data_IF_528610184959
#
_entry.id   IF_528610184959
#
_cell.length_a   1.000
_cell.length_b   1.000
_cell.length_c   1.000
_cell.angle_alpha   90.00
_cell.angle_beta   90.00
_cell.angle_gamma   90.00
#
_symmetry.space_group_name_H-M   'P 1'
#
loop_
_entity.id
_entity.type
_entity.pdbx_description
1 polymer ?
#
# COMPACT_ATOMS: atom_id res chain seq x y z
N UNK A 1 31.74 -4.60 -28.39
CA UNK A 1 32.11 -6.18 -27.33
C UNK A 1 30.47 -6.27 -26.82
N UNK A 2 30.13 -7.49 -27.65
CA UNK A 2 29.14 -9.04 -27.30
C UNK A 2 29.86 -9.21 -26.03
N UNK A 3 29.53 -8.97 -24.90
CA UNK A 3 29.15 -9.29 -23.42
C UNK A 3 28.48 -10.30 -23.26
N UNK A 4 28.61 -12.21 -23.53
CA UNK A 4 28.20 -13.29 -22.83
C UNK A 4 28.39 -13.43 -21.43
N UNK A 5 27.22 -13.75 -20.88
CA UNK A 5 27.54 -14.05 -19.59
C UNK A 5 26.52 -15.98 -18.89
N UNK A 6 27.37 -16.29 -18.66
CA UNK A 6 26.07 -17.45 -18.42
C UNK A 6 25.17 -17.15 -17.11
N UNK A 7 23.97 -17.71 -17.46
CA UNK A 7 22.98 -17.38 -16.80
C UNK A 7 22.21 -18.62 -16.23
N UNK A 8 22.74 -19.05 -16.28
CA UNK A 8 22.57 -20.73 -15.52
C UNK A 8 22.96 -21.74 -16.17
N UNK A 9 23.47 -23.05 -15.26
CA UNK A 9 23.79 -24.50 -15.80
C UNK A 9 23.40 -24.77 -14.75
N UNK A 10 23.84 -26.54 -15.68
CA UNK A 10 22.48 -27.42 -15.04
C UNK A 10 23.37 -28.90 -15.05
N UNK A 11 23.03 -30.41 -14.92
CA UNK A 11 23.52 -30.97 -14.83
C UNK A 11 22.69 -32.18 -14.93
N UNK A 12 22.47 -33.09 -16.06
CA UNK A 12 21.96 -34.05 -15.48
C UNK A 12 22.05 -35.49 -15.99
N UNK A 13 21.74 -36.69 -15.69
CA UNK A 13 22.17 -38.15 -15.92
C UNK A 13 22.72 -38.15 -17.70
N UNK A 14 23.63 -39.56 -17.21
CA UNK A 14 24.09 -39.86 -18.59
C UNK A 14 23.43 -40.45 -19.32
N UNK A 15 22.55 -40.14 -20.76
CA UNK A 15 21.89 -40.56 -21.70
C UNK A 15 22.56 -42.14 -22.62
N UNK A 16 21.29 -42.95 -22.65
CA UNK A 16 22.18 -44.02 -23.41
C UNK A 16 21.75 -43.73 -25.17
N UNK A 17 22.42 -44.39 -25.83
CA UNK A 17 22.48 -43.98 -27.15
C UNK A 17 20.63 -43.93 -27.94
N UNK A 18 20.44 -43.07 -28.18
CA UNK A 18 18.98 -42.90 -28.54
C UNK A 18 17.78 -42.38 -27.37
N UNK A 19 18.10 -42.13 -26.14
CA UNK A 19 17.16 -41.97 -25.42
C UNK A 19 17.22 -40.63 -25.59
N UNK A 20 16.24 -39.90 -25.13
CA UNK A 20 16.20 -38.50 -24.75
C UNK A 20 15.73 -37.95 -23.40
N UNK A 21 16.65 -36.72 -22.79
CA UNK A 21 16.15 -36.01 -21.87
C UNK A 21 15.59 -34.61 -21.52
N UNK A 22 15.24 -34.15 -20.76
CA UNK A 22 14.36 -33.11 -20.37
C UNK A 22 15.12 -32.29 -19.10
N UNK A 23 16.25 -31.30 -19.39
CA UNK A 23 16.33 -30.35 -18.71
C UNK A 23 15.66 -29.06 -18.90
N UNK A 24 15.40 -28.47 -16.96
CA UNK A 24 14.87 -26.82 -17.34
C UNK A 24 15.96 -26.44 -16.14
N UNK A 25 15.99 -25.33 -16.90
CA UNK A 25 16.77 -24.07 -16.15
C UNK A 25 15.69 -23.01 -15.90
N UNK A 26 15.68 -22.32 -14.57
CA UNK A 26 14.95 -21.08 -14.30
C UNK A 26 16.18 -20.05 -14.32
N UNK A 27 16.22 -19.35 -15.35
CA UNK A 27 16.81 -18.32 -14.83
C UNK A 27 15.93 -16.82 -14.99
N UNK A 28 16.67 -15.64 -14.19
CA UNK A 28 16.24 -14.34 -13.84
C UNK A 28 17.24 -13.34 -14.98
N UNK A 29 16.65 -12.09 -15.48
CA UNK A 29 17.14 -11.42 -15.89
C UNK A 29 17.77 -10.76 -15.33
N UNK A 30 19.36 -10.86 -14.40
CA UNK A 30 19.54 -10.24 -13.30
C UNK A 30 20.27 -8.57 -13.31
N UNK A 31 20.53 -8.20 -15.29
CA UNK A 31 21.09 -7.08 -15.43
C UNK A 31 20.15 -6.30 -16.36
N UNK A 32 20.22 -4.89 -15.85
CA UNK A 32 19.95 -3.71 -16.65
C UNK A 32 20.58 -3.67 -18.25
N UNK A 33 21.37 -4.47 -18.09
CA UNK A 33 21.96 -4.12 -19.89
C UNK A 33 21.67 -5.44 -20.63
N UNK A 34 20.60 -6.46 -20.61
CA UNK A 34 20.26 -7.02 -21.49
C UNK A 34 18.74 -6.78 -21.98
N UNK A 35 18.60 -5.36 -21.91
CA UNK A 35 17.74 -5.11 -22.95
C UNK A 35 17.74 -5.06 -24.44
N UNK A 36 16.93 -5.62 -25.04
CA UNK A 36 16.42 -5.17 -26.45
C UNK A 36 16.53 -6.90 -27.14
N UNK A 37 17.00 -6.81 -28.69
CA UNK A 37 16.98 -8.39 -28.89
C UNK A 37 18.14 -9.20 -28.24
N UNK A 38 18.51 -10.07 -27.68
CA UNK A 38 19.44 -11.07 -27.14
C UNK A 38 19.25 -12.21 -27.83
N UNK A 39 20.33 -13.28 -28.12
CA UNK A 39 20.16 -14.60 -28.31
C UNK A 39 20.73 -15.31 -26.81
N UNK A 40 19.72 -16.11 -26.41
CA UNK A 40 20.06 -16.97 -25.62
C UNK A 40 20.57 -18.07 -26.45
N UNK A 41 21.89 -18.70 -25.20
CA UNK A 41 22.73 -19.89 -26.43
C UNK A 41 22.49 -20.86 -25.30
N UNK A 42 22.28 -21.71 -25.82
CA UNK A 42 22.41 -23.25 -24.77
C UNK A 42 23.29 -24.21 -25.48
N UNK A 43 24.15 -24.42 -24.39
CA UNK A 43 25.31 -25.22 -24.70
C UNK A 43 25.07 -26.59 -24.07
N UNK A 44 25.30 -27.72 -24.92
CA UNK A 44 25.43 -29.08 -24.42
C UNK A 44 26.81 -29.66 -24.11
N UNK A 45 26.95 -30.21 -22.70
CA UNK A 45 28.58 -31.15 -23.05
C UNK A 45 29.60 -29.80 -22.82
N UNK A 46 29.98 -28.58 -22.41
CA UNK A 46 30.58 -27.54 -23.09
C UNK A 46 32.24 -27.56 -22.65
N UNK A 47 32.30 -28.88 -21.36
CA UNK A 47 33.36 -29.42 -20.53
C UNK A 47 34.05 -30.55 -21.51
N UNK A 48 33.28 -31.11 -22.89
CA UNK A 48 33.67 -32.68 -23.65
C UNK A 48 34.04 -34.02 -22.44
N UNK A 49 33.11 -33.17 -21.28
CA UNK A 49 33.00 -34.67 -20.70
C UNK A 49 32.63 -36.08 -20.94
N UNK A 50 31.37 -35.92 -22.25
CA UNK A 50 31.36 -37.04 -23.12
C UNK A 50 31.55 -37.27 -24.34
N UNK A 51 32.27 -38.13 -24.72
CA UNK A 51 32.71 -38.34 -26.53
C UNK A 51 31.65 -38.34 -27.43
N UNK A 52 32.35 -37.57 -27.78
CA UNK A 52 30.66 -37.39 -28.86
C UNK A 52 31.42 -37.12 -30.66
N UNK A 53 30.84 -37.52 -31.36
CA UNK A 53 31.10 -37.64 -32.44
C UNK A 53 31.31 -36.47 -33.34
N UNK A 54 30.20 -35.32 -33.10
CA UNK A 54 29.76 -33.91 -33.29
C UNK A 54 29.91 -33.41 -32.70
N UNK A 55 30.60 -32.27 -32.45
CA UNK A 55 30.26 -31.10 -31.19
C UNK A 55 29.17 -29.65 -31.77
N UNK A 56 29.16 -30.04 -32.94
CA UNK A 56 28.59 -28.33 -33.82
C UNK A 56 26.99 -28.63 -33.49
N UNK A 57 26.31 -29.78 -33.07
CA UNK A 57 25.11 -30.06 -32.62
C UNK A 57 24.46 -29.55 -31.56
N UNK A 58 25.48 -28.95 -30.39
CA UNK A 58 25.70 -28.97 -29.00
C UNK A 58 25.31 -27.27 -28.55
N UNK A 59 25.03 -26.62 -29.74
CA UNK A 59 24.39 -25.59 -29.52
C UNK A 59 22.84 -25.42 -29.75
N UNK A 60 22.09 -24.64 -29.18
CA UNK A 60 21.04 -24.24 -29.45
C UNK A 60 20.87 -22.44 -29.36
N UNK A 61 20.23 -22.01 -29.94
CA UNK A 61 20.12 -20.24 -30.07
C UNK A 61 18.56 -20.11 -30.43
N UNK A 62 18.33 -19.40 -29.14
CA UNK A 62 16.86 -18.57 -29.55
C UNK A 62 16.96 -16.83 -29.41
N UNK A 63 16.72 -16.51 -29.94
CA UNK A 63 16.27 -14.86 -30.06
C UNK A 63 15.16 -15.09 -29.61
N UNK A 64 15.36 -13.34 -28.63
CA UNK A 64 14.10 -13.09 -27.77
C UNK A 64 14.57 -11.59 -27.86
N UNK A 65 13.25 -10.86 -27.18
CA UNK A 65 12.88 -9.27 -27.27
C UNK A 65 12.81 -9.36 -25.70
N UNK A 66 14.07 -8.64 -25.09
CA UNK A 66 13.55 -8.55 -23.80
C UNK A 66 13.30 -6.87 -23.18
N UNK A 67 12.12 -7.14 -22.51
CA UNK A 67 11.44 -5.61 -22.67
C UNK A 67 12.12 -5.50 -20.97
N UNK A 68 13.21 -3.90 -21.31
CA UNK A 68 12.89 -3.26 -19.82
C UNK A 68 12.07 -2.75 -19.17
N UNK A 69 11.84 -3.19 -17.97
CA UNK A 69 10.81 -2.27 -17.17
C UNK A 69 12.04 -1.03 -16.50
N UNK A 70 11.78 0.22 -16.82
CA UNK A 70 12.14 1.00 -15.79
C UNK A 70 11.18 2.27 -14.69
N UNK A 71 9.55 1.72 -15.20
CA UNK A 71 8.62 2.76 -14.56
C UNK A 71 8.74 1.58 -12.94
N UNK A 72 8.54 2.62 -12.28
CA UNK A 72 8.31 2.01 -10.06
C UNK A 72 6.74 1.74 -10.06
N UNK A 73 6.86 0.90 -9.32
CA UNK A 73 5.61 0.70 -8.64
C UNK A 73 4.39 1.38 -8.41
N UNK A 74 3.44 1.67 -8.48
CA UNK A 74 2.45 2.23 -7.53
C UNK A 74 2.22 2.47 -6.35
N UNK A 75 2.91 3.23 -5.57
CA UNK A 75 2.58 3.07 -3.47
C UNK A 75 0.83 3.74 -3.30
N UNK A 76 1.06 2.83 -2.92
CA UNK A 76 -0.70 3.44 -2.26
C UNK A 76 -0.42 3.15 -0.42
N UNK A 77 -0.80 3.94 0.55
CA UNK A 77 -0.70 4.31 1.78
C UNK A 77 -1.72 5.04 2.46
N UNK A 78 -2.81 3.43 3.65
CA UNK A 78 -3.76 3.94 4.45
C UNK A 78 -3.52 3.81 5.55
N UNK A 79 -4.31 5.17 6.68
CA UNK A 79 -4.19 4.35 7.73
C UNK A 79 -5.58 4.59 8.34
N UNK A 80 -5.70 3.32 9.03
CA UNK A 80 -7.09 3.25 9.35
C UNK A 80 -8.42 2.95 8.29
N UNK A 81 -8.05 2.30 7.17
CA UNK A 81 -8.55 2.48 6.20
C UNK A 81 -8.75 3.78 4.93
N UNK A 82 -7.96 4.64 5.71
CA UNK A 82 -7.87 5.66 4.83
C UNK A 82 -6.81 6.93 4.67
N UNK A 83 -6.93 7.43 2.98
CA UNK A 83 -5.63 8.13 2.99
C UNK A 83 -5.82 9.64 3.73
N UNK A 84 -4.90 9.89 4.55
CA UNK A 84 -4.44 11.21 5.38
C UNK A 84 -4.50 12.37 4.44
N UNK A 85 -4.73 12.94 4.87
CA UNK A 85 -4.12 14.45 4.51
C UNK A 85 -3.65 15.37 5.41
N UNK A 86 -2.48 16.16 5.13
CA UNK A 86 -1.45 16.79 5.82
C UNK A 86 -1.98 17.02 7.22
N UNK A 87 -1.51 16.33 8.44
CA UNK A 87 -2.23 16.94 9.40
C UNK A 87 -3.77 16.61 10.25
N UNK A 88 -3.76 15.33 9.54
CA UNK A 88 -5.02 14.53 9.99
C UNK A 88 -4.80 14.34 11.36
N UNK A 89 -5.65 14.15 12.23
CA UNK A 89 -5.72 13.51 13.41
C UNK A 89 -6.03 11.89 13.35
N UNK A 90 -4.95 11.36 13.79
CA UNK A 90 -5.30 9.48 13.71
C UNK A 90 -5.00 9.17 15.25
N UNK A 91 -5.73 7.72 14.94
CA UNK A 91 -5.74 6.28 16.29
C UNK A 91 -4.39 6.33 16.90
N UNK A 92 -4.75 6.98 18.45
CA UNK A 92 -3.10 5.95 19.03
C UNK A 92 -2.49 5.08 19.08
N UNK A 93 -3.17 3.90 18.23
CA UNK A 93 -2.97 2.54 18.03
C UNK A 93 -3.48 1.84 16.08
N UNK A 94 -2.54 3.07 15.22
CA UNK A 94 -3.23 3.20 13.99
C UNK A 94 -2.76 1.92 13.42
N UNK A 95 -3.46 1.76 12.38
CA UNK A 95 -3.40 0.54 11.56
C UNK A 95 -2.95 0.97 10.07
N UNK A 96 -1.56 0.80 9.75
CA UNK A 96 -0.67 1.21 8.44
C UNK A 96 -0.71 0.44 7.17
N UNK A 97 -1.69 0.46 6.26
CA UNK A 97 -1.15 -0.48 5.81
C UNK A 97 -0.69 0.54 4.09
N UNK A 98 0.51 -0.28 3.46
CA UNK A 98 1.09 0.07 2.83
C UNK A 98 1.03 -1.10 1.82
N UNK A 99 0.74 -0.62 0.67
CA UNK A 99 0.62 -1.15 -0.89
C UNK A 99 1.27 -0.53 -2.34
N UNK A 100 2.00 -1.35 -2.70
CA UNK A 100 2.68 -1.71 -3.76
C UNK A 100 2.23 -2.38 -5.02
N UNK A 101 1.84 -1.92 -6.07
CA UNK A 101 1.52 -2.34 -7.36
C UNK A 101 1.97 -2.25 -8.67
N UNK A 102 2.30 -3.28 -9.43
CA UNK A 102 3.24 -2.83 -10.42
C UNK A 102 2.03 -3.66 -11.40
N UNK A 103 2.48 -2.55 -13.01
CA UNK A 103 1.95 -3.42 -14.16
C UNK A 103 2.50 -4.31 -14.31
N UNK A 104 4.22 -5.10 -14.22
CA UNK A 104 4.63 -6.34 -14.41
C UNK A 104 4.69 -7.45 -13.37
N UNK A 105 4.05 -8.61 -13.89
CA UNK A 105 4.19 -9.68 -13.10
C UNK A 105 5.57 -10.30 -11.66
N UNK A 106 6.26 -9.69 -11.77
CA UNK A 106 7.43 -9.45 -10.93
C UNK A 106 7.51 -9.23 -9.41
N UNK A 107 6.84 -8.71 -8.68
CA UNK A 107 7.05 -8.25 -7.33
C UNK A 107 7.61 -9.21 -6.74
N UNK A 108 8.72 -9.03 -5.82
CA UNK A 108 9.48 -10.36 -5.00
C UNK A 108 8.87 -11.02 -4.32
N UNK A 109 8.97 -12.40 -4.12
CA UNK A 109 8.03 -13.33 -3.59
C UNK A 109 8.01 -13.32 -2.02
N UNK A 110 8.73 -12.30 -1.56
CA UNK A 110 8.92 -12.03 -0.25
C UNK A 110 8.85 -10.44 0.11
N UNK A 111 8.41 -10.04 0.53
CA UNK A 111 8.59 -8.21 1.25
C UNK A 111 9.40 -8.34 2.25
N UNK A 112 10.46 -7.05 1.92
CA UNK A 112 11.82 -6.97 2.99
C UNK A 112 11.94 -5.36 2.55
N UNK A 113 12.78 -5.49 3.61
CA UNK A 113 13.81 -4.12 3.60
C UNK A 113 14.37 -3.75 2.25
N UNK A 114 14.65 -4.12 1.32
CA UNK A 114 14.88 -3.99 -0.20
C UNK A 114 13.33 -3.83 -0.91
N UNK A 115 12.07 -4.17 -0.51
CA UNK A 115 10.89 -3.62 -1.36
C UNK A 115 10.45 -2.24 -0.62
N UNK A 116 10.69 -2.43 0.66
CA UNK A 116 10.18 -1.20 1.27
C UNK A 116 11.25 -0.50 1.66
N UNK A 117 11.12 1.10 2.27
CA UNK A 117 11.75 1.98 2.75
C UNK A 117 10.54 2.84 3.83
N UNK A 118 10.32 2.54 5.26
CA UNK A 118 9.50 3.08 6.39
C UNK A 118 10.32 3.86 6.80
N UNK A 119 9.96 4.87 7.33
CA UNK A 119 10.40 5.73 8.29
C UNK A 119 9.50 6.26 8.75
N UNK A 120 9.19 6.07 10.32
CA UNK A 120 8.14 6.94 11.10
C UNK A 120 8.70 7.48 12.57
N UNK A 121 8.52 8.36 12.87
CA UNK A 121 8.97 9.27 13.36
C UNK A 121 8.29 10.57 14.09
N UNK A 122 8.55 10.93 15.68
CA UNK A 122 8.00 12.32 15.60
C UNK A 122 8.75 13.69 15.11
N UNK A 123 9.22 13.22 14.30
CA UNK A 123 10.57 14.66 14.11
C UNK A 123 9.68 14.51 12.22
N UNK A 124 9.37 16.22 12.09
CA UNK A 124 9.37 16.66 10.64
C UNK A 124 10.41 16.06 9.55
N UNK A 125 10.87 16.05 9.49
CA UNK A 125 12.62 15.64 9.26
C UNK A 125 12.74 14.07 9.26
N UNK A 126 12.21 13.10 8.60
CA UNK A 126 12.21 11.60 8.27
C UNK A 126 13.26 11.61 8.57
N UNK A 127 14.41 11.74 7.86
CA UNK A 127 15.71 11.74 7.41
C UNK A 127 17.02 11.71 7.83
N UNK A 128 16.52 12.45 9.43
CA UNK A 128 17.40 11.97 10.38
C UNK A 128 17.14 10.92 11.66
N UNK A 129 15.74 10.02 10.68
CA UNK A 129 16.00 8.59 11.71
C UNK A 129 16.33 7.40 10.83
N UNK A 130 16.70 6.65 11.29
CA UNK A 130 17.04 4.51 10.88
C UNK A 130 15.52 4.60 9.91
N UNK A 131 15.13 3.99 9.00
CA UNK A 131 13.87 3.59 8.32
C UNK A 131 13.82 2.40 9.29
N UNK A 132 12.68 2.01 9.77
CA UNK A 132 11.98 0.77 10.27
C UNK A 132 12.22 -0.44 9.71
N UNK A 133 12.80 -1.32 10.15
CA UNK A 133 13.67 -2.43 9.77
C UNK A 133 11.96 -3.60 9.42
N UNK A 134 11.69 -4.25 8.31
CA UNK A 134 10.83 -4.99 8.33
C UNK A 134 10.83 -6.56 8.54
N UNK A 135 11.89 -6.80 8.14
CA UNK A 135 12.45 -8.21 8.38
C UNK A 135 12.35 -8.03 9.95
N UNK A 136 11.81 -9.05 11.24
CA UNK A 136 11.85 -9.22 12.27
C UNK A 136 11.57 -8.57 13.28
N UNK A 137 10.79 -7.78 12.50
CA UNK A 137 9.64 -6.36 13.36
C UNK A 137 7.87 -7.20 13.70
N UNK A 138 8.28 -7.74 14.61
CA UNK A 138 6.66 -7.89 15.24
C UNK A 138 5.70 -7.24 15.17
N UNK A 139 5.91 -6.00 14.54
CA UNK A 139 4.82 -4.89 14.29
C UNK A 139 4.27 -4.89 12.91
N UNK A 140 5.19 -5.79 11.94
CA UNK A 140 4.96 -5.69 10.60
C UNK A 140 4.29 -7.07 10.14
N UNK A 141 3.34 -7.32 9.39
CA UNK A 141 2.52 -8.20 8.87
C UNK A 141 2.75 -7.81 7.46
N UNK A 142 3.22 -9.39 6.95
CA UNK A 142 3.73 -8.92 5.57
C UNK A 142 2.95 -9.70 4.99
N UNK A 143 2.12 -9.24 3.78
CA UNK A 143 0.88 -10.08 3.28
C UNK A 143 0.99 -10.10 1.40
N UNK A 144 2.46 -11.40 1.20
CA UNK A 144 2.17 -11.28 0.29
C UNK A 144 0.86 -12.21 -0.79
N UNK A 145 0.37 -11.67 -1.93
CA UNK A 145 -0.17 -12.16 -2.38
C UNK A 145 0.55 -12.78 -3.87
N UNK A 146 1.19 -14.11 -3.48
CA UNK A 146 1.87 -14.54 -4.41
C UNK A 146 1.60 -15.66 -5.39
N UNK A 147 0.77 -15.03 -5.91
CA UNK A 147 0.62 -15.60 -7.92
C UNK A 147 -0.74 -14.85 -8.50
N UNK A 148 -0.14 -14.41 -9.84
CA UNK A 148 -0.51 -13.58 -10.61
C UNK A 148 -2.46 -13.91 -10.63
N UNK A 149 -3.28 -13.49 -11.32
CA UNK A 149 -2.87 -11.67 -11.63
C UNK A 149 -3.28 -10.41 -10.57
N UNK A 150 -2.47 -10.18 -10.20
CA UNK A 150 -2.32 -9.00 -9.31
C UNK A 150 -0.90 -8.90 -8.65
N UNK A 151 -0.15 -8.18 -9.53
CA UNK A 151 1.44 -7.53 -8.78
C UNK A 151 1.23 -6.74 -7.94
N UNK A 152 0.64 -7.43 -6.82
CA UNK A 152 0.46 -6.32 -5.23
C UNK A 152 1.26 -7.17 -4.04
N UNK A 153 2.06 -6.06 -3.39
CA UNK A 153 3.02 -6.62 -2.25
C UNK A 153 1.91 -5.63 -1.33
N UNK A 154 1.78 -6.32 -0.15
CA UNK A 154 0.88 -5.20 1.20
C UNK A 154 1.56 -5.83 2.08
N UNK A 155 1.64 -4.76 3.04
CA UNK A 155 2.21 -4.68 4.15
C UNK A 155 1.44 -4.51 5.50
N UNK A 156 1.49 -4.26 6.21
CA UNK A 156 0.61 -3.85 7.14
C UNK A 156 1.67 -3.59 8.80
N UNK A 157 1.50 -2.29 9.29
CA UNK A 157 2.37 -1.91 9.92
C UNK A 157 1.77 -1.58 11.07
N UNK A 158 1.37 -1.84 12.49
CA UNK A 158 0.60 -1.38 13.93
C UNK A 158 1.70 -1.38 14.89
N UNK A 159 2.24 0.17 14.52
CA UNK A 159 3.00 0.49 15.96
C UNK A 159 2.45 0.34 17.01
N UNK A 160 3.06 0.44 18.21
CA UNK A 160 3.01 0.23 19.62
C UNK A 160 2.30 1.26 19.67
N UNK A 161 1.09 1.63 21.25
CA UNK A 161 0.51 3.28 21.41
C UNK A 161 1.07 3.82 21.30
N UNK A 162 0.87 4.84 20.42
CA UNK A 162 1.48 6.27 20.04
C UNK A 162 1.21 7.41 21.02
N UNK A 163 2.11 8.01 21.87
CA UNK A 163 1.92 9.20 22.63
C UNK A 163 1.15 10.31 21.96
N UNK A 164 0.83 11.24 22.76
CA UNK A 164 0.49 12.72 21.84
C UNK A 164 1.41 13.31 21.09
N UNK A 165 1.18 13.92 19.88
CA UNK A 165 1.84 14.43 19.47
C UNK A 165 2.07 14.80 17.73
N UNK A 166 2.65 15.35 17.03
CA UNK A 166 2.99 15.31 15.70
C UNK A 166 4.00 13.64 14.91
N UNK A 167 3.64 12.88 13.85
CA UNK A 167 4.08 12.41 13.51
C UNK A 167 4.33 12.43 12.07
N UNK A 168 5.56 11.80 11.65
CA UNK A 168 6.09 11.59 10.50
C UNK A 168 5.88 10.70 9.84
N UNK A 169 5.40 10.07 8.87
CA UNK A 169 5.64 8.36 7.69
C UNK A 169 6.03 8.74 6.72
N UNK A 170 7.08 8.50 6.78
CA UNK A 170 7.63 8.70 4.79
C UNK A 170 7.76 7.14 4.54
N UNK A 171 7.19 6.60 2.95
CA UNK A 171 7.52 5.68 2.84
C UNK A 171 7.71 5.30 0.96
N UNK A 172 8.69 4.66 1.02
CA UNK A 172 9.45 4.03 -0.17
C UNK A 172 9.09 3.10 -0.90
N UNK A 173 8.73 2.58 -1.72
CA UNK A 173 8.48 1.44 -2.22
C UNK A 173 9.19 0.96 -3.86
N UNK A 174 9.79 -0.11 -3.76
CA UNK A 174 10.31 -0.80 -4.94
C UNK A 174 9.97 -1.47 -5.78
N UNK A 175 10.18 -2.11 -6.73
CA UNK A 175 9.98 -3.19 -7.63
C UNK A 175 10.78 -3.97 -7.99
N UNK A 176 10.74 -5.25 -8.36
CA UNK A 176 12.16 -6.44 -8.24
C UNK A 176 13.82 -5.65 -8.92
N UNK A 177 13.15 -5.01 -10.07
CA UNK A 177 14.55 -4.23 -10.37
C UNK A 177 14.93 -3.21 -9.37
N UNK A 178 14.14 -2.45 -8.66
CA UNK A 178 14.95 -1.55 -7.47
C UNK A 178 14.93 0.05 -8.45
N UNK A 179 13.35 -0.43 -9.24
CA UNK A 179 12.87 0.71 -9.32
C UNK A 179 12.03 1.35 -8.73
N UNK A 180 12.44 2.48 -8.08
CA UNK A 180 11.17 3.39 -7.06
C UNK A 180 10.03 3.96 -7.64
N UNK A 181 8.94 3.76 -6.54
CA UNK A 181 7.87 4.34 -6.74
C UNK A 181 7.26 5.69 -7.00
N UNK A 182 8.45 6.76 -6.60
CA UNK A 182 8.69 7.85 -6.94
C UNK A 182 10.39 8.33 -6.77
N UNK A 183 10.40 9.46 -7.54
CA UNK A 183 11.54 10.01 -7.03
C UNK A 183 12.16 10.61 -5.63
N UNK A 184 10.71 11.13 -4.71
CA UNK A 184 11.08 11.37 -3.41
C UNK A 184 9.77 10.40 -2.82
N UNK A 185 10.15 9.61 -1.44
CA UNK A 185 9.06 9.01 -0.90
C UNK A 185 8.06 9.86 -0.90
N UNK A 186 7.13 9.38 -0.57
CA UNK A 186 5.63 9.66 0.29
C UNK A 186 5.94 9.79 1.24
N UNK A 187 5.67 11.63 2.02
CA UNK A 187 5.70 11.59 3.24
C UNK A 187 4.36 12.05 3.84
N UNK A 188 4.04 12.17 4.65
CA UNK A 188 2.67 12.51 5.16
C UNK A 188 2.82 12.68 6.52
N UNK A 189 2.39 13.86 7.43
CA UNK A 189 2.34 14.43 8.65
C UNK A 189 1.07 14.61 9.11
N UNK A 190 0.91 13.64 10.36
CA UNK A 190 -0.45 13.56 11.38
C UNK A 190 -0.15 13.44 12.91
N UNK A 191 -1.15 14.43 13.54
CA UNK A 191 -1.38 14.34 14.85
C UNK A 191 -2.58 13.02 15.85
N UNK A 192 -1.41 12.75 16.58
CA UNK A 192 -2.07 11.82 17.56
C UNK A 192 -2.64 12.50 18.80
N UNK A 193 -4.31 12.11 19.12
CA UNK A 193 -4.32 12.55 20.37
C UNK A 193 -5.08 11.39 21.25
N UNK A 194 -4.90 11.35 22.45
CA UNK A 194 -4.96 10.09 23.26
C UNK A 194 -5.95 10.60 24.07
N UNK A 195 -6.81 11.87 24.45
CA UNK A 195 -8.04 12.42 24.80
C UNK A 195 -9.12 11.99 24.03
N UNK A 196 -10.14 11.23 24.65
CA UNK A 196 -11.20 10.72 23.97
C UNK A 196 -12.28 11.81 23.72
N UNK A 197 -12.82 12.62 22.95
CA UNK A 197 -13.33 13.85 22.47
C UNK A 197 -13.73 13.28 21.49
N UNK A 198 -15.54 14.40 21.27
CA UNK A 198 -16.07 14.86 20.11
C UNK A 198 -16.30 16.36 20.08
N UNK A 199 -15.41 16.82 19.42
CA UNK A 199 -15.03 18.06 19.13
C UNK A 199 -15.59 19.07 17.98
N UNK A 200 -15.95 20.60 17.94
CA UNK A 200 -16.09 20.87 16.45
C UNK A 200 -17.18 21.11 15.57
N UNK A 201 -18.22 20.45 16.77
CA UNK A 201 -19.48 19.82 15.88
C UNK A 201 -20.59 21.14 15.78
N UNK A 202 -20.01 20.89 14.27
CA UNK A 202 -20.97 22.37 13.24
C UNK A 202 -21.44 21.87 11.84
N UNK A 203 -22.62 22.37 11.95
CA UNK A 203 -23.22 22.44 10.45
C UNK A 203 -22.65 22.84 9.31
N UNK A 204 -22.19 22.49 8.40
CA UNK A 204 -22.20 22.89 6.73
C UNK A 204 -22.74 22.45 5.94
N UNK A 205 -23.34 23.36 4.69
CA UNK A 205 -23.16 24.80 4.75
C UNK A 205 -24.03 24.96 6.10
N UNK A 206 -24.07 27.04 6.09
CA UNK A 206 -25.00 26.95 7.64
C UNK A 206 -24.55 28.93 7.51
N UNK A 207 -25.95 29.25 7.32
CA UNK A 207 -27.37 28.86 7.10
C UNK A 207 -27.08 27.81 5.02
N UNK A 208 -28.50 27.02 5.64
CA UNK A 208 -28.35 26.10 4.47
C UNK A 208 -29.55 26.23 4.12
N UNK A 209 -29.86 26.13 2.35
CA UNK A 209 -31.14 26.63 1.55
C UNK A 209 -31.67 25.02 1.36
N UNK A 210 -31.27 24.06 1.32
CA UNK A 210 -31.48 22.98 0.45
C UNK A 210 -31.48 21.44 1.77
N UNK A 211 -30.03 21.38 2.27
CA UNK A 211 -29.67 20.34 3.25
C UNK A 211 -28.41 21.37 3.58
N UNK A 212 -27.35 20.45 5.17
CA UNK A 212 -26.85 20.97 5.90
C UNK A 212 -25.79 19.34 5.98
N UNK A 213 -24.81 19.09 6.07
CA UNK A 213 -24.19 17.86 7.12
C UNK A 213 -23.45 18.60 8.22
N UNK A 214 -23.02 17.48 8.98
CA UNK A 214 -22.36 17.69 9.99
C UNK A 214 -20.87 17.56 9.87
N UNK A 215 -20.68 18.22 10.59
CA UNK A 215 -18.38 18.30 10.81
C UNK A 215 -18.56 18.12 12.39
N UNK A 216 -17.55 17.22 12.40
CA UNK A 216 -16.88 17.17 13.53
C UNK A 216 -15.16 16.49 13.80
N UNK A 217 -15.02 16.35 14.85
CA UNK A 217 -13.75 15.97 14.49
C UNK A 217 -13.61 14.62 16.16
N UNK A 218 -13.35 13.58 16.02
CA UNK A 218 -13.34 12.54 17.20
C UNK A 218 -11.79 11.95 16.92
N UNK A 219 -11.47 12.25 18.83
CA UNK A 219 -10.12 11.87 19.30
C UNK A 219 -10.23 10.53 20.22
N UNK A 220 -8.99 10.11 20.45
CA UNK A 220 -9.08 8.73 21.15
C UNK A 220 -8.58 7.58 20.15
N UNK A 221 -8.92 6.28 21.42
CA UNK A 221 -8.53 5.15 20.40
C UNK A 221 -9.89 4.20 20.56
N UNK A 222 -10.91 4.52 21.41
CA UNK A 222 -12.52 3.96 21.19
C UNK A 222 -13.53 4.88 20.51
N UNK A 223 -14.10 4.20 19.43
CA UNK A 223 -15.54 4.72 18.46
C UNK A 223 -16.33 4.82 20.18
N UNK A 224 -17.07 5.55 19.45
CA UNK A 224 -18.31 6.29 21.10
C UNK A 224 -19.46 4.54 20.25
N UNK A 225 -19.72 4.02 21.56
CA UNK A 225 -20.92 3.21 21.26
C UNK A 225 -22.35 3.73 20.94
N UNK A 226 -22.68 5.39 21.61
CA UNK A 226 -23.80 6.17 21.23
C UNK A 226 -23.01 7.09 20.88
N UNK A 227 -23.44 7.60 19.06
CA UNK A 227 -23.35 8.93 18.63
C UNK A 227 -24.74 8.99 18.00
N UNK A 228 -24.99 10.60 18.65
CA UNK A 228 -26.15 10.94 17.95
C UNK A 228 -26.21 12.68 18.44
N UNK A 229 -26.58 12.84 16.97
CA UNK A 229 -26.64 14.57 17.00
C UNK A 229 -27.67 15.00 17.28
N UNK A 230 -28.49 15.73 18.11
CA UNK A 230 -29.98 15.68 18.49
C UNK A 230 -30.19 17.60 18.16
N UNK A 231 -31.24 17.72 17.40
CA UNK A 231 -31.61 18.68 17.03
C UNK A 231 -32.65 19.30 17.28
N UNK A 232 -32.71 20.52 18.04
CA UNK A 232 -33.85 21.54 18.84
C UNK A 232 -33.96 22.39 18.30
N UNK A 233 -35.32 23.20 18.39
CA UNK A 233 -35.45 24.67 18.21
C UNK A 233 -34.62 25.56 19.30
N UNK A 234 -34.90 26.42 18.89
CA UNK A 234 -34.45 27.98 20.33
C UNK A 234 -35.22 27.60 21.79
N UNK A 235 -36.53 26.66 21.57
CA UNK A 235 -37.04 26.85 22.90
C UNK A 235 -36.97 25.60 23.49
N UNK A 236 -35.86 24.96 22.56
CA UNK A 236 -35.39 23.59 23.74
C UNK A 236 -36.13 22.03 23.34
N UNK A 237 -37.38 22.26 22.03
CA UNK A 237 -38.39 21.06 21.79
C UNK A 237 -37.31 20.20 20.74
N UNK A 238 -36.82 19.19 21.06
CA UNK A 238 -36.53 18.92 20.44
C UNK A 238 -37.21 17.87 18.86
N UNK A 239 -36.84 18.16 17.67
CA UNK A 239 -36.90 18.48 16.33
C UNK A 239 -36.96 16.97 15.44
N UNK A 240 -35.70 16.55 15.84
CA UNK A 240 -35.07 15.49 15.24
C UNK A 240 -34.18 14.68 15.89
N UNK A 241 -33.40 13.77 16.03
CA UNK A 241 -32.32 12.70 16.20
C UNK A 241 -31.39 12.03 15.53
N UNK A 242 -30.45 12.14 14.94
CA UNK A 242 -29.63 11.47 14.10
C UNK A 242 -28.79 10.35 14.59
N UNK A 243 -29.02 9.10 14.41
CA UNK A 243 -27.83 8.38 14.87
C UNK A 243 -26.88 7.98 13.94
N UNK A 244 -25.68 8.32 14.05
CA UNK A 244 -24.41 8.46 13.07
C UNK A 244 -23.99 6.75 12.91
N UNK A 245 -23.78 6.02 13.71
CA UNK A 245 -23.71 5.11 13.60
C UNK A 245 -24.33 3.72 13.05
N UNK A 246 -25.29 4.32 13.00
CA UNK A 246 -26.30 3.19 12.13
C UNK A 246 -26.14 4.10 10.77
N UNK A 247 -25.82 5.13 10.03
CA UNK A 247 -25.77 5.20 8.94
C UNK A 247 -24.36 5.53 8.12
N UNK A 248 -23.14 5.71 8.78
CA UNK A 248 -22.06 5.80 8.30
C UNK A 248 -20.72 4.93 9.18
N UNK A 249 -19.87 4.90 9.02
CA UNK A 249 -18.72 4.57 9.13
C UNK A 249 -18.06 6.10 10.01
N UNK A 250 -18.15 6.05 11.14
CA UNK A 250 -17.35 6.66 11.62
C UNK A 250 -15.58 6.63 12.26
N UNK A 251 -14.81 7.51 11.97
CA UNK A 251 -13.55 7.57 11.67
C UNK A 251 -12.49 8.51 12.73
N UNK A 252 -11.98 8.53 13.60
CA UNK A 252 -10.76 9.03 14.01
C UNK A 252 -10.30 10.27 13.55
N UNK A 253 -10.58 11.55 13.50
CA UNK A 253 -9.78 12.68 13.30
C UNK A 253 -11.13 13.76 12.63
N UNK A 254 -11.14 14.47 11.19
CA UNK A 254 -12.02 15.05 10.78
C UNK A 254 -13.16 13.99 9.98
N UNK A 255 -14.11 14.41 10.48
CA UNK A 255 -15.31 13.93 9.64
C UNK A 255 -16.58 14.62 9.66
N UNK A 256 -17.08 15.08 8.15
CA UNK A 256 -18.25 14.97 7.46
C UNK A 256 -19.08 13.76 7.72
N UNK A 257 -20.25 13.58 7.94
CA UNK A 257 -21.41 13.24 7.75
C UNK A 257 -21.56 13.03 6.12
N UNK A 258 -22.11 12.02 6.01
CA UNK A 258 -22.59 11.58 4.68
C UNK A 258 -24.21 11.82 4.69
N UNK A 259 -24.66 11.52 5.56
CA UNK A 259 -25.78 12.37 6.08
C UNK A 259 -26.08 13.55 5.66
N UNK A 260 -27.11 14.21 5.01
CA UNK A 260 -28.12 15.62 4.80
C UNK A 260 -28.82 15.51 5.47
N UNK A 261 -28.85 16.69 6.46
CA UNK A 261 -30.19 17.19 6.78
C UNK A 261 -30.77 18.27 5.92
N UNK A 262 -32.31 18.13 5.42
CA UNK A 262 -32.84 18.28 4.75
C UNK A 262 -33.61 19.65 5.33
N UNK A 263 -33.65 19.87 6.88
CA UNK A 263 -34.41 20.92 7.76
C UNK A 263 -36.09 20.14 7.99
N UNK A 264 -36.26 18.57 7.64
CA UNK A 264 -37.44 18.09 7.93
C UNK A 264 -37.04 17.40 9.68
N UNK A 265 -38.31 17.44 10.33
CA UNK A 265 -38.23 17.04 11.76
C UNK A 265 -38.22 15.48 11.28
N UNK A 266 -38.37 14.46 12.68
CA UNK A 266 -38.56 12.91 12.76
C UNK A 266 -39.87 12.25 11.87
N UNK A 267 -40.65 13.14 11.41
CA UNK A 267 -41.74 12.62 10.80
C UNK A 267 -41.64 13.02 9.34
N UNK A 268 -40.40 14.00 8.79
CA UNK A 268 -41.01 14.82 7.51
C UNK A 268 -41.22 14.98 7.27
N UNK A 269 -41.71 16.27 8.07
CA UNK A 269 -43.07 17.20 7.99
C UNK A 269 -41.35 18.46 7.96
N UNK A 270 -41.37 19.12 6.82
CA UNK A 270 -40.56 20.49 6.58
C UNK A 270 -40.84 21.41 8.15
N UNK A 271 -39.60 22.06 8.70
CA UNK A 271 -39.67 22.78 9.41
C UNK A 271 -39.44 24.58 9.22
N UNK A 272 -40.16 25.38 10.02
CA UNK A 272 -40.13 26.78 9.55
C UNK A 272 -38.69 27.40 9.05
N UNK A 273 -38.56 28.36 8.47
CA UNK A 273 -37.39 28.83 8.49
C UNK A 273 -37.01 29.46 10.02
N UNK A 274 -35.66 28.85 10.61
CA UNK A 274 -35.42 29.37 11.81
C UNK A 274 -33.60 29.25 12.50
N UNK A 275 -33.74 29.07 13.75
CA UNK A 275 -32.77 28.35 14.23
C UNK A 275 -33.02 26.99 14.95
N UNK A 276 -32.30 26.34 14.67
CA UNK A 276 -32.02 25.00 15.45
C UNK A 276 -30.97 24.36 16.14
#
# INVERSE_FOLDING_TARGET
DRSSQVVGEGRFAALAAGDTGVAELQFHSVNKNMAGNVTLVVEVNPDGDQAEQYQFNNFYFHRMFVKTDGQGPLLDVTVDGKRLMDGDIVSPEPEIRIQVNDDIAYLPGTISDTTYQIWFCQERDYRLNTPVLIEQNEQIEAITTGRLPGNKAELIFRPDRLPDGEYTLAVQGYDFKGNASSDDPYVIHFEVINEKAISKVLPYPNPFSTSTRFVYTLTGDEKPYVFEIHLYTITGRLVRVIDLLAQEDVHFGYNITDFAWDGTDEFGDALANGVY
#
